data_IF_448142535490
#
_entry.id   IF_448142535490
#
_cell.length_a   1.000
_cell.length_b   1.000
_cell.length_c   1.000
_cell.angle_alpha   90.00
_cell.angle_beta   90.00
_cell.angle_gamma   90.00
#
_symmetry.space_group_name_H-M   'P 1'
#
loop_
_entity.id
_entity.type
_entity.pdbx_description
1 polymer ?
#
# COMPACT_ATOMS: atom_id res chain seq x y z
N UNK A 1 -1.73 10.08 -14.26
CA UNK A 1 -2.33 8.52 -14.42
C UNK A 1 -1.20 7.74 -13.35
N UNK A 2 -0.06 7.66 -13.06
CA UNK A 2 0.55 6.78 -12.47
C UNK A 2 0.31 6.56 -11.19
N UNK A 3 -0.32 7.66 -9.99
CA UNK A 3 -0.76 7.34 -8.74
C UNK A 3 -1.94 6.41 -8.59
N UNK A 4 -3.39 7.02 -9.73
CA UNK A 4 -4.38 5.83 -9.57
C UNK A 4 -4.06 3.87 -10.14
N UNK A 5 -2.81 4.06 -10.88
CA UNK A 5 -2.47 3.22 -11.33
C UNK A 5 -2.23 2.12 -9.82
N UNK A 6 -1.14 3.35 -9.61
CA UNK A 6 -0.73 2.21 -8.36
C UNK A 6 -1.78 2.38 -6.99
N UNK A 7 -3.14 2.74 -6.80
CA UNK A 7 -3.87 2.51 -5.75
C UNK A 7 -4.98 1.49 -6.33
N UNK A 8 -4.96 1.12 -8.05
CA UNK A 8 -5.95 0.26 -8.45
C UNK A 8 -5.29 -1.00 -8.50
N UNK A 9 -3.64 -1.06 -8.70
CA UNK A 9 -3.04 -2.62 -8.37
C UNK A 9 -3.25 -2.26 -6.94
N UNK A 10 -3.28 -1.45 -5.80
CA UNK A 10 -3.10 -1.88 -4.16
C UNK A 10 -4.47 -2.94 -4.23
N UNK A 11 -5.74 -1.87 -4.80
CA UNK A 11 -7.25 -2.58 -4.24
C UNK A 11 -7.29 -3.82 -5.01
N UNK A 12 -6.57 -4.35 -5.78
CA UNK A 12 -6.75 -5.39 -6.48
C UNK A 12 -5.88 -6.64 -6.01
N UNK A 13 -4.90 -5.77 -5.20
CA UNK A 13 -4.42 -7.02 -4.28
C UNK A 13 -4.35 -7.58 -3.11
N UNK A 14 -4.99 -6.46 -2.59
CA UNK A 14 -6.15 -6.48 -1.25
C UNK A 14 -7.56 -7.19 -1.55
N UNK A 15 -8.16 -7.11 -2.53
CA UNK A 15 -9.16 -8.07 -2.76
C UNK A 15 -8.84 -9.31 -3.08
N UNK A 16 -7.77 -9.64 -3.94
CA UNK A 16 -7.56 -10.83 -4.26
C UNK A 16 -6.92 -12.05 -2.53
N UNK A 17 -6.68 -11.28 -1.81
CA UNK A 17 -5.82 -11.51 -0.59
C UNK A 17 -7.09 -11.60 0.00
N UNK A 18 -7.97 -10.91 0.24
CA UNK A 18 -9.52 -11.17 0.48
C UNK A 18 -10.41 -12.57 0.14
N UNK A 19 -10.23 -12.95 -1.14
CA UNK A 19 -10.61 -13.98 -1.66
C UNK A 19 -9.57 -15.72 -1.23
N UNK A 20 -8.30 -15.23 -1.08
CA UNK A 20 -7.47 -16.33 -1.19
C UNK A 20 -7.65 -16.70 0.59
N UNK A 21 -7.90 -16.01 1.21
CA UNK A 21 -8.12 -16.36 2.89
C UNK A 21 -9.45 -17.27 2.94
N UNK A 22 -10.60 -17.05 1.95
CA UNK A 22 -11.54 -18.23 1.49
C UNK A 22 -11.09 -19.27 0.72
N UNK A 23 -10.24 -18.86 -0.12
CA UNK A 23 -10.10 -20.20 -1.34
C UNK A 23 -8.46 -20.17 -1.54
N UNK A 24 -7.88 -21.47 -0.64
CA UNK A 24 -6.09 -21.30 -0.85
C UNK A 24 -5.56 -20.91 -1.75
N UNK A 25 -6.10 -21.70 -3.04
CA UNK A 25 -5.99 -22.47 -4.67
C UNK A 25 -5.42 -20.92 -5.49
N UNK A 26 -5.98 -19.54 -4.53
CA UNK A 26 -5.40 -18.22 -5.31
C UNK A 26 -4.20 -17.93 -4.80
N UNK A 27 -3.39 -18.77 -4.06
CA UNK A 27 -2.23 -18.11 -3.46
C UNK A 27 -0.99 -17.25 -4.67
N UNK A 28 -1.66 -18.10 -6.11
CA UNK A 28 -0.21 -17.55 -6.94
C UNK A 28 -0.89 -16.24 -7.22
N UNK A 29 -2.07 -15.98 -7.85
CA UNK A 29 -2.71 -15.29 -8.17
C UNK A 29 -2.23 -14.05 -7.52
N UNK A 30 -2.63 -14.30 -5.74
CA UNK A 30 -2.52 -13.17 -4.87
C UNK A 30 -0.76 -12.48 -5.17
N UNK A 31 0.19 -13.26 -4.94
CA UNK A 31 1.50 -13.50 -4.93
C UNK A 31 1.52 -12.34 -6.27
N UNK A 32 0.97 -12.74 -7.26
CA UNK A 32 0.99 -11.54 -8.68
C UNK A 32 0.84 -10.30 -8.44
N UNK A 33 -0.71 -10.34 -7.78
CA UNK A 33 -1.31 -8.97 -6.93
C UNK A 33 -0.46 -8.02 -6.41
N UNK A 34 0.16 -8.75 -5.42
CA UNK A 34 0.93 -8.63 -4.43
C UNK A 34 2.34 -7.21 -4.91
N UNK A 35 3.08 -8.11 -5.95
CA UNK A 35 4.08 -8.24 -6.68
C UNK A 35 4.02 -6.93 -7.51
N UNK A 36 2.70 -6.69 -8.08
CA UNK A 36 2.36 -5.89 -9.06
C UNK A 36 2.12 -4.74 -8.62
N UNK A 37 1.25 -4.54 -7.26
CA UNK A 37 1.00 -3.34 -6.21
C UNK A 37 2.48 -2.61 -5.59
N UNK A 38 3.46 -3.39 -5.49
CA UNK A 38 4.86 -3.64 -5.19
C UNK A 38 5.11 -2.68 -5.71
N UNK A 39 5.36 -3.31 -7.04
CA UNK A 39 6.48 -2.66 -8.33
C UNK A 39 5.33 -0.94 -8.50
N UNK A 40 4.29 -1.22 -8.76
CA UNK A 40 3.52 -0.09 -9.08
C UNK A 40 3.86 1.43 -8.16
N UNK A 41 3.40 0.80 -6.98
CA UNK A 41 3.81 1.71 -5.97
C UNK A 41 5.57 1.97 -5.63
N UNK A 42 6.37 1.53 -5.94
CA UNK A 42 8.07 1.92 -6.29
C UNK A 42 8.17 2.71 -7.22
N UNK A 43 8.06 1.93 -8.18
CA UNK A 43 7.57 3.25 -9.47
C UNK A 43 7.42 4.41 -9.54
N UNK A 44 6.32 4.96 -8.60
CA UNK A 44 5.40 5.90 -8.27
C UNK A 44 6.55 6.83 -6.99
N UNK A 45 7.05 6.01 -6.47
CA UNK A 45 8.30 6.62 -5.17
C UNK A 45 9.36 6.65 -5.84
N UNK A 46 10.14 6.65 -6.42
CA UNK A 46 11.31 6.31 -7.36
C UNK A 46 10.68 7.47 -8.51
N UNK A 47 9.66 7.46 -9.32
CA UNK A 47 9.30 8.76 -10.54
C UNK A 47 10.37 9.99 -10.60
N UNK A 48 10.90 10.46 -11.11
CA UNK A 48 11.30 11.51 -11.54
C UNK A 48 10.39 12.49 -11.34
N UNK A 49 9.31 12.02 -11.79
CA UNK A 49 8.17 13.18 -12.17
C UNK A 49 7.62 13.31 -10.77
N UNK A 50 8.01 12.86 -9.59
CA UNK A 50 7.62 13.03 -8.00
C UNK A 50 7.12 14.16 -7.62
N UNK A 51 7.84 15.50 -7.74
CA UNK A 51 7.65 16.51 -7.77
C UNK A 51 6.49 17.58 -8.69
N UNK A 52 6.08 16.52 -9.54
CA UNK A 52 5.83 17.45 -11.06
C UNK A 52 3.82 16.74 -10.35
N UNK A 53 4.04 15.37 -9.77
CA UNK A 53 2.62 14.30 -8.90
C UNK A 53 2.40 15.15 -8.12
N UNK A 54 3.05 15.37 -7.28
CA UNK A 54 2.81 16.54 -5.80
C UNK A 54 2.00 17.94 -6.32
N UNK A 55 3.02 18.59 -7.20
CA UNK A 55 3.02 20.22 -7.47
C UNK A 55 2.00 20.86 -6.30
N UNK A 56 2.15 20.95 -4.88
CA UNK A 56 2.17 22.33 -4.71
C UNK A 56 3.37 23.37 -5.09
N UNK A 57 3.78 24.37 -5.56
CA UNK A 57 4.92 24.98 -6.04
C UNK A 57 6.14 24.43 -5.24
N UNK A 58 7.51 24.71 -6.15
CA UNK A 58 8.58 24.66 -5.87
C UNK A 58 9.48 23.57 -6.06
N UNK A 59 10.68 23.50 -7.17
CA UNK A 59 11.85 22.07 -6.68
C UNK A 59 12.02 21.62 -5.55
N UNK A 60 11.95 20.42 -4.81
CA UNK A 60 13.40 19.81 -4.11
C UNK A 60 14.64 19.72 -4.36
N UNK A 61 15.13 19.79 -3.04
CA UNK A 61 16.46 19.25 -3.09
C UNK A 61 16.91 17.48 -3.11
N UNK A 62 18.02 16.95 -3.97
CA UNK A 62 17.65 16.02 -4.23
C UNK A 62 19.12 14.95 -3.55
N UNK A 63 18.57 13.86 -3.78
CA UNK A 63 19.89 13.01 -3.14
C UNK A 63 20.04 12.13 -2.16
N UNK A 64 19.33 13.23 -0.71
CA UNK A 64 19.93 12.58 0.40
C UNK A 64 19.04 11.43 0.75
N UNK A 65 18.31 11.63 0.71
CA UNK A 65 16.50 10.51 1.10
C UNK A 65 16.39 9.60 0.27
N UNK A 66 17.01 9.25 -0.74
CA UNK A 66 16.83 8.08 -1.65
C UNK A 66 17.86 6.97 -1.01
N UNK A 67 18.73 7.46 -0.10
CA UNK A 67 19.61 6.88 0.51
C UNK A 67 18.82 6.19 2.01
N UNK A 68 17.81 6.73 2.58
CA UNK A 68 16.84 6.23 3.34
C UNK A 68 15.66 5.07 3.12
N UNK A 69 15.59 5.04 2.03
CA UNK A 69 14.54 3.99 1.52
C UNK A 69 15.50 3.19 0.81
N UNK A 70 16.89 3.20 0.58
CA UNK A 70 17.27 2.03 -0.06
C UNK A 70 18.14 1.36 1.40
N UNK A 71 18.06 1.75 2.97
CA UNK A 71 18.37 0.78 4.34
C UNK A 71 16.92 0.33 4.66
N UNK A 72 15.62 0.64 4.35
CA UNK A 72 14.10 0.78 4.82
C UNK A 72 14.29 -1.39 5.43
N UNK A 73 14.25 -1.12 6.98
CA UNK A 73 13.84 -2.30 7.57
C UNK A 73 12.84 -1.85 8.46
N UNK A 74 12.02 -2.98 8.39
CA UNK A 74 10.88 -2.77 9.16
C UNK A 74 10.72 -3.18 10.72
N UNK A 75 10.42 -2.66 11.37
CA UNK A 75 10.85 -3.53 12.73
C UNK A 75 9.58 -4.25 13.01
N UNK A 76 8.46 -4.47 12.74
CA UNK A 76 7.23 -4.76 13.05
C UNK A 76 6.64 -6.31 11.94
N UNK A 77 7.98 -6.40 11.00
CA UNK A 77 7.58 -8.19 10.36
C UNK A 77 8.85 -8.38 9.60
N UNK A 78 9.14 -9.36 9.92
CA UNK A 78 9.86 -10.25 9.38
C UNK A 78 10.02 -11.01 8.26
N UNK A 79 9.23 -10.04 7.29
CA UNK A 79 9.46 -10.06 5.69
C UNK A 79 11.41 -9.67 5.76
N UNK A 80 11.65 -8.73 5.43
CA UNK A 80 12.87 -8.10 5.29
C UNK A 80 13.97 -8.93 5.38
N UNK A 81 13.82 -9.49 7.14
CA UNK A 81 15.06 -10.45 7.40
C UNK A 81 14.84 -11.66 6.55
N UNK A 82 13.85 -12.27 6.93
CA UNK A 82 13.71 -13.52 6.05
C UNK A 82 14.30 -13.33 4.75
N UNK A 83 13.71 -12.44 4.14
CA UNK A 83 14.25 -11.94 2.72
C UNK A 83 16.28 -11.85 2.83
N UNK A 84 16.67 -11.41 3.56
CA UNK A 84 18.15 -11.01 3.40
C UNK A 84 18.67 -12.27 3.86
N UNK A 85 18.05 -13.11 4.65
CA UNK A 85 18.57 -14.85 5.29
C UNK A 85 18.30 -15.97 4.03
N UNK A 86 17.82 -15.21 3.09
CA UNK A 86 16.83 -16.35 1.97
C UNK A 86 15.94 -17.72 2.51
N UNK A 87 15.38 -17.11 3.73
CA UNK A 87 14.43 -18.20 4.51
C UNK A 87 13.25 -18.28 4.00
N UNK A 88 12.51 -17.32 3.06
CA UNK A 88 11.39 -17.39 1.94
C UNK A 88 11.59 -19.25 1.48
N UNK A 89 12.79 -19.85 1.17
CA UNK A 89 12.14 -21.33 1.22
C UNK A 89 12.37 -22.23 2.07
N UNK A 90 12.17 -21.79 3.21
CA UNK A 90 12.72 -22.80 4.45
C UNK A 90 11.29 -23.53 4.36
N UNK A 91 11.32 -24.74 4.89
CA UNK A 91 10.10 -25.33 5.07
C UNK A 91 9.13 -24.55 6.46
N UNK A 92 8.06 -24.31 5.81
CA UNK A 92 7.20 -22.69 6.89
C UNK A 92 5.68 -23.88 7.13
N UNK A 93 5.60 -23.57 8.44
CA UNK A 93 4.34 -24.62 9.13
C UNK A 93 2.74 -23.52 8.81
N UNK A 94 2.19 -23.90 9.22
CA UNK A 94 0.57 -23.05 9.20
C UNK A 94 0.79 -22.02 9.91
N UNK A 95 1.26 -22.47 11.42
CA UNK A 95 1.38 -21.41 11.80
C UNK A 95 2.40 -19.96 12.19
N UNK A 96 3.29 -20.23 11.10
CA UNK A 96 4.79 -19.41 10.93
C UNK A 96 3.67 -19.00 9.67
N UNK A 97 2.92 -19.70 8.80
CA UNK A 97 2.84 -18.92 7.70
C UNK A 97 1.56 -17.86 7.67
N UNK A 98 0.52 -17.57 8.76
CA UNK A 98 -0.23 -17.07 9.54
C UNK A 98 0.34 -15.94 9.89
N UNK A 99 1.66 -16.29 10.98
CA UNK A 99 2.31 -15.23 11.30
C UNK A 99 2.51 -14.24 10.84
N UNK A 100 3.72 -14.86 9.77
CA UNK A 100 3.88 -13.78 8.46
C UNK A 100 2.85 -12.78 8.08
N UNK A 101 1.59 -13.93 7.64
CA UNK A 101 1.02 -12.57 6.84
C UNK A 101 0.40 -11.98 7.98
N UNK A 102 -0.03 -11.97 9.01
CA UNK A 102 0.04 -11.23 9.87
C UNK A 102 0.23 -9.85 9.88
N UNK A 103 1.58 -10.27 10.97
CA UNK A 103 2.65 -8.97 10.59
C UNK A 103 2.49 -8.24 9.46
N UNK A 104 2.49 -8.93 8.32
CA UNK A 104 2.18 -8.20 6.84
C UNK A 104 1.01 -7.23 6.74
N UNK A 105 0.23 -7.91 6.93
CA UNK A 105 -1.01 -6.94 6.41
C UNK A 105 -1.44 -6.22 7.59
N UNK A 106 -0.75 -6.07 8.73
CA UNK A 106 -0.74 -5.17 10.15
C UNK A 106 0.40 -3.78 9.58
N UNK A 107 1.39 -4.12 9.32
CA UNK A 107 2.30 -3.50 8.34
C UNK A 107 1.72 -2.35 7.45
N UNK A 108 0.80 -3.01 6.39
CA UNK A 108 0.65 -2.65 5.16
C UNK A 108 -0.95 -1.97 5.47
N UNK A 109 -1.50 -2.32 6.18
CA UNK A 109 -2.68 -1.67 6.45
C UNK A 109 -1.80 -0.28 7.44
N UNK A 110 -1.53 -0.49 8.39
CA UNK A 110 -0.93 0.81 9.01
C UNK A 110 -0.52 1.99 7.67
N UNK A 111 0.29 1.78 7.24
CA UNK A 111 1.38 2.41 5.98
C UNK A 111 0.38 2.47 5.21
N UNK A 112 -0.56 1.87 4.34
CA UNK A 112 -1.88 2.22 3.48
C UNK A 112 -2.88 3.61 3.64
N UNK A 113 -2.94 3.19 5.31
CA UNK A 113 -4.08 4.32 5.84
C UNK A 113 -3.30 5.74 5.65
N UNK A 114 -2.24 5.95 5.56
CA UNK A 114 -1.03 7.48 5.58
C UNK A 114 -1.33 7.95 4.07
N UNK A 115 -1.14 6.94 3.24
CA UNK A 115 -1.24 7.54 2.07
C UNK A 115 -2.13 7.33 1.30
N UNK A 116 -3.20 6.16 1.18
CA UNK A 116 -4.52 5.70 0.77
C UNK A 116 -5.40 7.45 -0.46
N UNK A 117 -5.47 8.57 0.81
CA UNK A 117 -6.41 9.16 0.59
C UNK A 117 -5.61 10.19 -0.87
N UNK A 118 -4.16 10.18 -0.71
CA UNK A 118 -3.37 10.40 -2.20
C UNK A 118 -3.25 9.84 -2.97
N UNK A 119 -3.51 8.31 -2.63
CA UNK A 119 -3.39 7.90 -4.24
C UNK A 119 -4.29 7.60 -4.87
N UNK A 120 -5.75 7.87 -4.14
CA UNK A 120 -7.23 7.95 -4.73
C UNK A 120 -7.31 9.24 -5.47
N UNK A 121 -6.83 10.05 -4.90
CA UNK A 121 -6.82 11.78 -4.76
C UNK A 121 -7.52 12.24 -6.85
N UNK A 122 -8.06 12.98 -6.87
CA UNK A 122 -9.02 12.95 -8.25
C UNK A 122 -9.45 11.53 -9.09
N UNK A 123 -9.47 10.48 -8.36
CA UNK A 123 -10.37 9.24 -8.90
C UNK A 123 -11.46 9.32 -7.82
N UNK A 124 -13.01 9.44 -8.58
CA UNK A 124 -13.85 9.74 -8.19
C UNK A 124 -14.27 8.07 -7.49
N UNK A 125 -14.33 6.59 -8.26
CA UNK A 125 -14.40 5.45 -7.94
C UNK A 125 -13.49 4.94 -6.75
N UNK A 126 -12.38 4.98 -6.82
CA UNK A 126 -11.39 4.71 -6.14
C UNK A 126 -11.33 5.32 -4.64
N UNK A 127 -12.08 6.71 -4.29
CA UNK A 127 -12.27 7.45 -3.53
C UNK A 127 -13.29 6.90 -2.52
N UNK A 128 -14.51 5.91 -3.01
CA UNK A 128 -15.20 5.53 -2.01
C UNK A 128 -14.96 3.96 -0.97
N UNK A 129 -13.59 3.80 -1.90
CA UNK A 129 -13.02 2.46 -1.29
C UNK A 129 -12.65 3.30 0.35
N UNK A 130 -12.97 2.73 1.63
CA UNK A 130 -12.32 3.05 2.58
C UNK A 130 -11.08 2.77 3.11
N UNK A 131 -10.88 1.72 2.75
CA UNK A 131 -9.41 0.57 2.65
C UNK A 131 -9.72 -0.46 1.84
N UNK A 132 -7.86 0.07 0.94
CA UNK A 132 -7.90 -1.23 -0.07
C UNK A 132 -7.29 -2.59 0.73
N UNK A 133 -7.06 -2.71 1.98
CA UNK A 133 -6.79 -3.86 2.46
C UNK A 133 -7.55 -4.60 2.84
N UNK A 134 -8.10 -4.25 4.04
CA UNK A 134 -9.07 -4.43 5.04
C UNK A 134 -10.36 -4.09 4.21
N UNK A 135 -11.20 -5.93 3.86
CA UNK A 135 -12.39 -5.36 3.32
C UNK A 135 -13.65 -5.75 4.56
N UNK A 136 -13.38 -5.65 5.57
CA UNK A 136 -14.36 -5.57 6.28
C UNK A 136 -15.52 -5.07 6.40
N UNK A 137 -15.55 -3.75 5.63
CA UNK A 137 -16.31 -2.54 5.13
C UNK A 137 -17.26 -3.57 4.04
N UNK A 138 -17.21 -4.10 3.59
CA UNK A 138 -18.07 -5.04 2.48
C UNK A 138 -19.03 -5.74 3.78
N UNK A 139 -18.62 -6.32 5.00
CA UNK A 139 -19.50 -7.15 5.98
C UNK A 139 -20.58 -6.05 6.56
N UNK A 140 -20.72 -4.47 6.45
CA UNK A 140 -21.53 -3.93 6.75
C UNK A 140 -22.61 -4.16 6.35
N UNK A 141 -22.73 -5.12 4.85
CA UNK A 141 -24.31 -4.90 4.53
C UNK A 141 -24.99 -6.23 4.46
N UNK A 142 -24.87 -6.50 5.86
CA UNK A 142 -25.74 -7.39 6.43
C UNK A 142 -26.50 -6.68 7.16
N UNK A 143 -27.68 -5.94 6.56
CA UNK A 143 -28.78 -5.48 7.19
C UNK A 143 -28.50 -3.78 7.89
N UNK A 144 -28.46 -3.08 7.72
CA UNK A 144 -29.22 -1.44 8.03
C UNK A 144 -30.01 -1.25 6.75
N UNK A 145 -30.81 -1.40 6.79
CA UNK A 145 -32.62 -0.95 6.02
C UNK A 145 -32.35 0.32 6.68
N UNK A 146 -31.50 1.49 6.40
CA UNK A 146 -31.99 3.20 6.89
C UNK A 146 -31.88 3.52 5.58
N UNK A 147 -32.59 3.32 4.95
CA UNK A 147 -33.11 4.50 3.73
C UNK A 147 -33.14 5.91 3.88
N UNK A 148 -32.01 7.11 3.28
CA UNK A 148 -33.01 8.39 4.03
C UNK A 148 -31.44 8.91 2.23
N UNK A 149 -32.61 8.82 1.11
CA UNK A 149 -32.91 9.78 0.77
C UNK A 149 -31.95 11.05 0.56
N UNK A 150 -31.92 11.43 -0.73
CA UNK A 150 -31.49 12.64 -1.12
C UNK A 150 -32.30 13.76 -0.76
N UNK A 151 -32.50 14.88 0.18
CA UNK A 151 -33.11 15.77 0.60
C UNK A 151 -32.10 16.98 0.21
N UNK A 152 -32.40 17.73 -0.58
CA UNK A 152 -31.63 19.32 -0.59
C UNK A 152 -32.87 19.86 0.05
N UNK A 153 -32.38 20.49 0.96
CA UNK A 153 -33.27 21.61 1.36
C UNK A 153 -32.23 22.56 2.69
N UNK A 154 -32.15 23.84 2.61
CA UNK A 154 -31.67 25.14 2.95
C UNK A 154 -31.95 24.72 4.71
N UNK A 155 -31.49 25.23 5.89
CA UNK A 155 -31.36 25.56 6.85
C UNK A 155 -29.72 25.39 7.63
N UNK A 156 -29.54 26.92 8.37
CA UNK A 156 -28.88 27.68 9.01
C UNK A 156 -28.32 26.66 10.55
N UNK A 157 -27.08 26.11 10.77
CA UNK A 157 -26.94 26.42 13.04
C UNK A 157 -26.38 24.73 12.89
N UNK A 158 -25.57 24.04 13.21
CA UNK A 158 -24.38 25.02 13.62
C UNK A 158 -23.15 24.12 14.40
N UNK A 159 -22.20 23.50 14.25
CA UNK A 159 -20.95 22.83 14.87
C UNK A 159 -20.47 21.41 14.56
N UNK A 160 -19.51 21.40 13.90
CA UNK A 160 -18.44 20.58 14.05
C UNK A 160 -17.31 21.06 12.85
N UNK A 161 -16.12 22.05 13.04
CA UNK A 161 -15.30 22.04 12.43
C UNK A 161 -14.19 21.28 12.36
N UNK A 162 -13.54 20.37 11.44
CA UNK A 162 -12.49 20.38 11.66
C UNK A 162 -11.77 20.57 10.00
N UNK A 163 -11.85 21.62 9.54
CA UNK A 163 -11.48 22.60 8.42
C UNK A 163 -10.44 23.15 9.42
N UNK A 164 -9.47 22.87 9.78
CA UNK A 164 -8.25 23.56 9.39
C UNK A 164 -7.81 23.84 8.36
N UNK A 165 -8.13 24.83 7.13
CA UNK A 165 -7.48 25.51 6.36
C UNK A 165 -5.87 26.17 7.24
N UNK A 166 -5.25 25.03 8.03
CA UNK A 166 -4.18 25.89 8.22
C UNK A 166 -3.02 26.06 7.10
N UNK A 167 -2.50 27.65 7.02
CA UNK A 167 -1.35 27.79 6.41
C UNK A 167 -0.57 27.50 6.40
N UNK A 168 0.01 25.99 5.85
CA UNK A 168 1.33 25.23 5.99
C UNK A 168 2.66 26.21 5.82
N UNK A 169 3.61 26.16 6.16
CA UNK A 169 4.45 27.08 6.45
C UNK A 169 5.46 26.33 4.93
N UNK A 170 5.86 26.68 4.19
CA UNK A 170 6.72 25.80 2.79
C UNK A 170 7.37 25.15 3.61
N UNK A 171 8.47 24.66 4.59
CA UNK A 171 9.33 24.03 5.26
C UNK A 171 8.32 22.40 5.75
N UNK A 172 7.14 22.19 6.23
CA UNK A 172 6.17 22.06 6.63
C UNK A 172 5.57 21.26 5.42
N UNK A 173 5.33 21.96 4.74
CA UNK A 173 4.66 21.53 3.70
C UNK A 173 5.74 20.64 2.29
N UNK A 174 6.85 20.75 2.52
CA UNK A 174 7.98 19.92 1.95
C UNK A 174 8.01 18.66 2.72
N UNK A 175 8.23 18.52 4.34
CA UNK A 175 8.27 17.30 5.21
C UNK A 175 7.09 16.94 5.29
N UNK A 176 5.72 17.26 5.03
CA UNK A 176 4.80 16.17 4.95
C UNK A 176 5.19 15.64 3.53
N UNK A 177 4.94 15.79 2.54
CA UNK A 177 5.39 15.54 0.53
C UNK A 177 6.77 14.72 1.17
N UNK A 178 7.66 14.47 1.43
CA UNK A 178 8.70 13.28 1.53
C UNK A 178 8.71 12.20 2.36
N UNK A 179 7.72 12.66 3.51
CA UNK A 179 7.18 11.67 4.69
C UNK A 179 6.22 10.84 4.20
N UNK A 180 5.16 11.26 3.10
CA UNK A 180 4.57 10.55 2.07
C UNK A 180 5.11 9.90 0.91
N UNK A 181 6.07 10.29 0.32
CA UNK A 181 6.89 9.24 -0.76
C UNK A 181 7.58 7.88 0.21
N UNK A 182 8.47 8.24 1.04
CA UNK A 182 8.71 7.58 2.31
C UNK A 182 7.75 6.12 2.74
N UNK A 183 6.21 6.60 2.66
CA UNK A 183 5.59 5.30 3.25
C UNK A 183 4.89 4.82 1.84
N UNK A 184 4.82 5.20 0.58
CA UNK A 184 4.78 4.68 -0.45
C UNK A 184 5.41 4.28 -0.52
N UNK A 185 6.95 4.28 -0.43
CA UNK A 185 8.07 3.34 -0.73
C UNK A 185 7.57 2.13 -0.11
N UNK A 186 7.93 1.93 1.41
CA UNK A 186 7.68 1.02 2.41
C UNK A 186 6.18 0.61 2.26
N UNK A 187 4.94 1.16 1.51
CA UNK A 187 4.26 0.32 1.14
C UNK A 187 4.65 -1.08 0.13
N UNK A 188 4.87 -0.31 -1.05
CA UNK A 188 5.60 -0.78 -1.89
C UNK A 188 6.60 -1.76 -1.64
N UNK A 189 7.52 -1.83 -0.60
CA UNK A 189 8.85 -2.94 -0.37
C UNK A 189 7.89 -4.35 0.30
N UNK A 190 6.54 -3.52 1.37
CA UNK A 190 6.23 -4.82 1.76
C UNK A 190 5.38 -5.68 0.46
N UNK A 191 4.62 -5.14 -0.23
CA UNK A 191 3.82 -6.18 -0.79
C UNK A 191 4.70 -6.42 -2.10
N UNK A 192 6.06 -6.20 -2.48
CA UNK A 192 7.03 -6.88 -2.98
C UNK A 192 7.65 -8.17 -2.34
N UNK A 193 8.07 -7.84 -1.34
CA UNK A 193 8.39 -8.95 -0.26
C UNK A 193 7.73 -9.73 -0.24
N UNK A 194 6.07 -9.55 0.40
CA UNK A 194 5.13 -10.35 0.59
C UNK A 194 4.76 -11.39 -0.42
N UNK A 195 4.89 -10.54 -1.89
CA UNK A 195 4.38 -11.27 -3.16
C UNK A 195 5.63 -12.23 -3.60
N UNK A 196 6.72 -12.22 -3.18
CA UNK A 196 8.00 -12.72 -3.03
C UNK A 196 7.58 -14.58 -2.56
N UNK A 197 7.70 -13.99 -0.71
CA UNK A 197 6.90 -15.02 0.06
C UNK A 197 6.11 -15.93 -0.52
N UNK A 198 5.04 -14.91 -0.83
CA UNK A 198 4.22 -15.97 -0.99
C UNK A 198 4.62 -17.40 -3.06
N UNK A 199 5.12 -16.37 -3.51
CA UNK A 199 5.50 -17.13 -4.82
C UNK A 199 6.64 -18.42 -4.59
N UNK A 200 7.72 -18.17 -3.52
CA UNK A 200 8.76 -18.99 -3.32
C UNK A 200 7.98 -20.35 -2.46
N UNK A 201 6.92 -19.99 -1.90
CA UNK A 201 6.10 -21.54 -1.46
C UNK A 201 5.28 -21.99 -2.09
N UNK A 202 5.31 -21.63 -3.41
CA UNK A 202 4.42 -22.28 -4.59
C UNK A 202 5.04 -22.62 -5.78
N UNK A 203 6.20 -21.75 -6.39
CA UNK A 203 6.77 -21.90 -7.29
C UNK A 203 8.36 -22.32 -7.11
N UNK A 204 9.11 -22.18 -5.58
CA UNK A 204 10.27 -21.98 -5.52
C UNK A 204 11.39 -21.39 -6.08
N UNK A 205 12.77 -21.51 -5.59
CA UNK A 205 13.71 -20.41 -5.50
C UNK A 205 13.79 -19.60 -7.14
N UNK A 206 13.62 -20.27 -8.43
CA UNK A 206 14.16 -19.96 -9.76
C UNK A 206 12.19 -19.39 -10.22
N UNK A 207 11.63 -19.03 -9.86
CA UNK A 207 10.36 -19.03 -10.31
C UNK A 207 10.68 -16.97 -10.94
N UNK A 208 9.87 -16.84 -12.16
CA UNK A 208 9.75 -15.58 -12.84
C UNK A 208 9.34 -14.40 -11.82
N UNK A 209 8.75 -14.83 -10.99
CA UNK A 209 7.71 -13.51 -10.33
C UNK A 209 9.52 -13.62 -8.60
N UNK A 210 10.09 -14.38 -8.27
CA UNK A 210 10.94 -13.90 -7.39
C UNK A 210 12.44 -13.76 -7.99
N UNK A 211 12.64 -13.90 -9.19
CA UNK A 211 13.44 -13.12 -10.19
C UNK A 211 13.40 -11.83 -10.10
N UNK A 212 11.91 -11.01 -10.59
CA UNK A 212 11.58 -10.04 -10.89
C UNK A 212 11.75 -9.25 -9.79
N UNK A 213 11.18 -9.82 -8.27
CA UNK A 213 11.37 -8.75 -7.28
C UNK A 213 13.01 -8.87 -6.83
N UNK A 214 13.88 -9.66 -7.00
CA UNK A 214 15.29 -9.51 -6.66
C UNK A 214 15.51 -7.87 -7.85
N UNK A 215 15.32 -8.01 -8.93
CA UNK A 215 15.99 -7.22 -9.89
C UNK A 215 15.28 -6.16 -9.39
N UNK A 216 14.00 -5.73 -8.97
CA UNK A 216 13.64 -4.49 -8.38
C UNK A 216 13.95 -4.14 -7.26
N UNK A 217 14.84 -4.77 -6.27
CA UNK A 217 15.42 -4.42 -5.16
C UNK A 217 16.62 -4.69 -4.65
N UNK A 218 17.10 -4.53 -6.23
CA UNK A 218 18.88 -4.29 -6.06
C UNK A 218 19.75 -4.71 -5.15
N UNK A 219 19.66 -6.33 -4.81
CA UNK A 219 21.00 -6.90 -3.90
C UNK A 219 22.03 -7.09 -4.75
#
# INVERSE_FOLDING_TARGET
MIRTSAAYSLLLAGAAHHLFNSESSLVLYVANFWTTAGDSLLNLAKSSLWTDIVRWDRPMSDDSELYHIEKYKCPKCSLIDKFETNSFHDPVTHADFEHVSSEFLDCVTNLTQKVWYFLVHGCRYLGLCKNPIDFCWLDTSKFSSDGEAVAQSTGTKGYSNCGNERSISGSEAEENTNQLRIYIFKVGVHCLLYGEYLASKCYGRHSHLTCHVHNILDL
#
